data_IF_643735730570
#
_entry.id   IF_643735730570
#
_cell.length_a   1.000
_cell.length_b   1.000
_cell.length_c   1.000
_cell.angle_alpha   90.00
_cell.angle_beta   90.00
_cell.angle_gamma   90.00
#
_symmetry.space_group_name_H-M   'P 1'
#
loop_
_entity.id
_entity.type
_entity.pdbx_description
1 polymer ?
#
# COMPACT_ATOMS: atom_id res chain seq x y z
N UNK A 1 -13.11 4.31 -10.60
CA UNK A 1 -14.44 4.68 -11.02
C UNK A 1 -14.53 4.51 -13.00
N UNK A 2 -13.69 5.12 -13.91
CA UNK A 2 -13.70 4.78 -15.30
C UNK A 2 -13.00 3.50 -15.38
N UNK A 3 -11.96 2.49 -15.06
CA UNK A 3 -12.19 1.38 -15.39
C UNK A 3 -13.46 0.38 -15.47
N UNK A 4 -14.42 0.62 -13.90
CA UNK A 4 -15.48 0.02 -13.56
C UNK A 4 -16.19 0.07 -14.97
N UNK A 5 -16.51 1.51 -14.94
CA UNK A 5 -17.21 1.81 -16.71
C UNK A 5 -17.24 1.07 -17.97
N UNK A 6 -15.46 1.02 -17.96
CA UNK A 6 -15.10 0.17 -19.31
C UNK A 6 -15.63 -1.36 -19.01
N UNK A 7 -15.22 -1.95 -17.71
CA UNK A 7 -15.54 -3.27 -17.50
C UNK A 7 -16.89 -3.38 -18.18
N UNK A 8 -17.86 -2.44 -17.21
CA UNK A 8 -19.32 -2.86 -17.69
C UNK A 8 -19.66 -2.84 -19.05
N UNK A 9 -18.60 -1.79 -19.98
CA UNK A 9 -18.76 -1.75 -21.43
C UNK A 9 -18.82 -2.91 -22.05
N UNK A 10 -18.14 -4.04 -21.30
CA UNK A 10 -17.39 -5.31 -22.44
C UNK A 10 -16.14 -4.92 -22.71
N UNK A 11 -15.18 -3.78 -22.56
CA UNK A 11 -13.59 -3.73 -22.42
C UNK A 11 -12.96 -4.83 -21.17
N UNK A 12 -12.14 -5.76 -22.09
CA UNK A 12 -11.37 -6.60 -21.73
C UNK A 12 -9.59 -6.49 -21.60
N UNK A 13 -8.94 -6.85 -20.74
CA UNK A 13 -7.48 -6.92 -20.65
C UNK A 13 -7.07 -8.69 -21.08
N UNK A 14 -6.69 -8.69 -22.52
CA UNK A 14 -5.90 -10.14 -22.71
C UNK A 14 -4.95 -11.10 -22.33
N UNK A 15 -4.24 -10.11 -21.82
CA UNK A 15 -2.80 -10.36 -21.37
C UNK A 15 -2.80 -11.39 -19.87
N UNK A 16 -3.86 -11.50 -19.10
CA UNK A 16 -3.80 -12.42 -18.19
C UNK A 16 -4.61 -13.33 -18.00
N UNK A 17 -4.68 -14.36 -18.71
CA UNK A 17 -5.11 -16.02 -18.84
C UNK A 17 -4.84 -16.65 -17.15
N UNK A 18 -3.86 -16.39 -16.53
CA UNK A 18 -3.65 -16.60 -15.31
C UNK A 18 -4.90 -16.62 -14.21
N UNK A 19 -4.81 -15.16 -14.01
CA UNK A 19 -5.70 -14.94 -13.07
C UNK A 19 -7.54 -14.89 -13.12
N UNK A 20 -7.78 -15.10 -14.64
CA UNK A 20 -8.83 -15.65 -15.37
C UNK A 20 -9.46 -17.06 -15.28
N UNK A 21 -8.51 -17.71 -14.37
CA UNK A 21 -8.34 -19.04 -13.63
C UNK A 21 -8.62 -19.28 -11.90
N UNK A 22 -8.37 -18.32 -11.30
CA UNK A 22 -8.24 -18.05 -10.20
C UNK A 22 -9.88 -17.64 -9.41
N UNK A 23 -10.12 -18.50 -8.88
CA UNK A 23 -11.60 -18.01 -8.16
C UNK A 23 -11.72 -16.62 -7.39
N UNK A 24 -12.64 -15.63 -7.39
CA UNK A 24 -12.61 -14.58 -6.27
C UNK A 24 -13.02 -14.82 -5.35
N UNK A 25 -12.01 -15.45 -4.12
CA UNK A 25 -12.67 -15.76 -2.88
C UNK A 25 -13.91 -14.69 -2.79
N UNK A 26 -13.49 -13.23 -2.05
CA UNK A 26 -13.76 -12.66 -1.64
C UNK A 26 -15.92 -12.29 -2.59
N UNK A 27 -15.22 -12.13 -3.62
CA UNK A 27 -17.05 -12.38 -4.71
C UNK A 27 -17.62 -13.64 -4.39
N UNK A 28 -17.13 -14.81 -3.61
CA UNK A 28 -17.60 -16.18 -3.84
C UNK A 28 -18.37 -16.00 -2.14
N UNK A 29 -17.82 -15.45 -1.20
CA UNK A 29 -18.19 -15.32 -0.03
C UNK A 29 -19.40 -14.58 -0.30
N UNK A 30 -20.00 -13.50 -1.28
CA UNK A 30 -20.98 -12.89 -1.63
C UNK A 30 -22.36 -13.85 -2.10
N UNK A 31 -22.22 -15.00 -2.32
CA UNK A 31 -22.92 -15.71 -3.30
C UNK A 31 -22.79 -15.73 -4.96
N UNK A 32 -21.24 -14.69 -5.20
CA UNK A 32 -20.91 -14.26 -6.40
C UNK A 32 -19.66 -15.22 -7.00
N UNK A 33 -20.09 -15.92 -7.76
CA UNK A 33 -19.22 -17.22 -8.19
C UNK A 33 -18.75 -17.13 -9.96
N UNK A 34 -17.37 -15.89 -9.42
CA UNK A 34 -16.84 -15.33 -10.59
C UNK A 34 -15.33 -15.66 -10.60
N UNK A 35 -14.21 -15.63 -11.44
CA UNK A 35 -13.30 -15.71 -11.56
C UNK A 35 -12.79 -13.99 -10.78
N UNK A 36 -11.35 -14.02 -10.92
CA UNK A 36 -10.74 -12.48 -10.28
C UNK A 36 -10.28 -11.98 -12.05
N UNK A 37 -10.92 -10.16 -11.58
CA UNK A 37 -10.82 -9.57 -12.64
C UNK A 37 -9.66 -8.46 -12.88
N UNK A 38 -9.32 -8.43 -14.00
CA UNK A 38 -7.75 -7.36 -14.05
C UNK A 38 -9.07 -6.57 -15.18
N UNK A 39 -9.07 -5.48 -14.31
CA UNK A 39 -9.67 -4.12 -14.75
C UNK A 39 -9.29 -3.64 -16.40
N UNK A 40 -9.79 -3.30 -17.26
CA UNK A 40 -8.85 -2.41 -18.76
C UNK A 40 -7.98 -2.12 -18.89
N UNK A 41 -7.44 -0.95 -17.99
CA UNK A 41 -6.34 -0.07 -17.97
C UNK A 41 -5.65 -0.41 -16.29
N UNK A 42 -5.91 -1.41 -15.63
CA UNK A 42 -5.36 -1.90 -14.66
C UNK A 42 -3.75 -2.40 -14.93
N UNK A 43 -2.65 -1.98 -14.42
CA UNK A 43 -1.10 -2.53 -14.80
C UNK A 43 -1.31 -3.81 -14.09
N UNK A 44 -2.02 -4.74 -13.38
CA UNK A 44 -2.02 -5.89 -12.49
C UNK A 44 -2.92 -6.19 -11.09
N UNK A 45 -3.45 -6.94 -11.36
CA UNK A 45 -4.87 -7.50 -10.13
C UNK A 45 -4.75 -6.70 -8.99
N UNK A 46 -3.59 -6.73 -8.57
CA UNK A 46 -2.95 -6.78 -7.06
C UNK A 46 -3.05 -5.29 -7.13
N UNK A 47 -2.15 -4.30 -7.98
CA UNK A 47 -2.12 -3.65 -8.16
C UNK A 47 -3.04 -2.44 -7.90
N UNK A 48 -4.11 -2.76 -9.28
CA UNK A 48 -5.30 -2.38 -9.22
C UNK A 48 -6.32 -2.16 -8.00
N UNK A 49 -6.08 -3.43 -7.09
CA UNK A 49 -6.69 -3.29 -5.67
C UNK A 49 -6.45 -2.13 -5.03
N UNK A 50 -5.25 -2.46 -4.46
CA UNK A 50 -4.24 -1.27 -3.71
C UNK A 50 -4.49 0.10 -4.25
N UNK A 51 -4.64 0.77 -5.38
CA UNK A 51 -5.37 1.83 -5.60
C UNK A 51 -7.09 2.07 -5.50
N UNK A 52 -7.36 0.68 -5.78
CA UNK A 52 -8.91 0.56 -5.14
C UNK A 52 -9.19 0.81 -3.80
N UNK A 53 -8.02 0.19 -2.95
CA UNK A 53 -8.27 0.95 -1.32
C UNK A 53 -7.72 2.19 -1.51
N UNK A 54 -6.65 2.96 -1.73
CA UNK A 54 -6.26 4.31 -1.77
C UNK A 54 -8.23 5.41 -2.00
N UNK A 55 -8.43 4.87 -3.37
CA UNK A 55 -9.68 5.27 -3.58
C UNK A 55 -10.82 5.10 -2.43
N UNK A 56 -11.25 3.98 -2.08
CA UNK A 56 -11.77 4.22 -0.38
C UNK A 56 -11.60 5.16 0.03
N UNK A 57 -10.79 5.21 0.51
CA UNK A 57 -9.99 6.66 1.72
C UNK A 57 -10.60 7.70 1.07
N UNK A 58 -9.64 8.23 0.26
CA UNK A 58 -10.26 9.21 -0.35
C UNK A 58 -11.40 9.37 -0.69
N UNK A 59 -12.38 8.80 -0.82
CA UNK A 59 -14.13 9.25 -1.55
C UNK A 59 -14.30 9.03 0.03
N UNK A 60 -14.59 8.22 0.80
CA UNK A 60 -14.97 8.36 2.48
C UNK A 60 -14.78 9.58 3.24
N UNK A 61 -13.51 10.20 3.22
CA UNK A 61 -12.76 11.36 3.44
C UNK A 61 -13.92 12.81 2.93
N UNK A 62 -13.85 12.42 1.52
CA UNK A 62 -14.75 13.45 0.87
C UNK A 62 -16.30 13.68 1.10
N UNK A 63 -17.05 12.04 1.51
CA UNK A 63 -18.17 11.87 1.80
C UNK A 63 -18.37 12.74 2.93
N UNK A 64 -17.40 12.49 4.03
CA UNK A 64 -17.97 12.58 5.47
C UNK A 64 -17.88 14.21 5.70
N UNK A 65 -16.34 14.84 4.90
CA UNK A 65 -16.05 15.72 5.00
C UNK A 65 -16.39 17.15 4.37
N UNK A 66 -17.35 16.90 3.35
CA UNK A 66 -17.74 18.22 2.16
C UNK A 66 -18.70 18.15 2.08
N UNK A 67 -19.07 19.71 2.66
CA UNK A 67 -20.35 20.12 2.61
C UNK A 67 -21.18 20.47 1.00
N UNK A 68 -20.49 20.26 0.23
CA UNK A 68 -20.98 20.46 -1.09
C UNK A 68 -21.38 18.83 -1.31
N UNK A 69 -23.02 18.68 -1.63
CA UNK A 69 -23.73 17.52 -2.01
C UNK A 69 -23.05 17.16 -3.38
N UNK A 70 -22.68 17.41 -4.38
CA UNK A 70 -21.73 16.95 -5.40
C UNK A 70 -20.56 16.49 -4.93
N UNK A 71 -19.82 16.66 -4.32
CA UNK A 71 -18.58 16.37 -3.74
C UNK A 71 -18.72 14.76 -2.87
N UNK A 72 -19.67 14.73 -1.92
CA UNK A 72 -20.59 13.48 -1.33
C UNK A 72 -20.87 12.90 -2.40
N UNK A 73 -21.72 13.10 -2.79
CA UNK A 73 -22.03 11.86 -4.36
C UNK A 73 -20.96 10.94 -5.19
N UNK A 74 -19.58 12.13 -5.45
CA UNK A 74 -18.38 11.41 -5.76
C UNK A 74 -18.14 10.81 -5.19
N UNK A 75 -18.01 11.32 -3.81
CA UNK A 75 -17.25 10.72 -3.04
C UNK A 75 -18.05 8.93 -2.26
N UNK A 76 -19.82 9.23 -2.88
CA UNK A 76 -20.45 7.75 -2.60
C UNK A 76 -20.16 6.97 -3.52
N UNK A 77 -20.04 7.15 -5.04
CA UNK A 77 -20.32 6.20 -6.09
C UNK A 77 -18.68 6.07 -6.33
N UNK A 78 -17.38 6.80 -6.02
CA UNK A 78 -16.65 6.29 -5.78
C UNK A 78 -15.83 5.48 -5.09
N UNK A 79 -16.31 5.40 -3.53
CA UNK A 79 -16.63 3.99 -2.36
C UNK A 79 -17.41 2.59 -2.75
N UNK A 80 -18.39 3.08 -3.32
CA UNK A 80 -18.81 1.66 -4.36
C UNK A 80 -18.43 1.17 -5.42
N UNK A 81 -17.37 1.61 -6.01
CA UNK A 81 -16.71 1.37 -7.22
C UNK A 81 -15.59 0.87 -6.35
N UNK A 82 -14.91 1.68 -5.57
CA UNK A 82 -13.58 1.12 -4.65
C UNK A 82 -13.87 -0.48 -4.48
N UNK A 83 -14.77 -0.40 -3.13
CA UNK A 83 -15.35 -1.67 -3.09
C UNK A 83 -15.72 -2.72 -3.87
N UNK A 84 -16.44 -2.43 -5.47
CA UNK A 84 -16.66 -3.47 -6.23
C UNK A 84 -15.16 -3.58 -6.68
N UNK A 85 -14.85 -2.87 -7.00
CA UNK A 85 -12.92 -3.00 -8.11
C UNK A 85 -12.36 -4.06 -6.96
N UNK A 86 -12.25 -4.10 -5.22
CA UNK A 86 -11.46 -4.42 -4.20
C UNK A 86 -11.82 -6.28 -4.11
N UNK A 87 -13.44 -6.29 -4.41
CA UNK A 87 -14.17 -7.38 -4.51
C UNK A 87 -13.80 -8.59 -5.41
N UNK A 88 -13.85 -7.92 -6.59
CA UNK A 88 -13.24 -8.68 -8.09
C UNK A 88 -12.49 -8.76 -8.05
N UNK A 89 -11.35 -8.27 -7.71
CA UNK A 89 -9.92 -7.95 -7.56
C UNK A 89 -9.37 -9.31 -6.61
N UNK A 90 -10.26 -9.21 -5.42
CA UNK A 90 -10.05 -10.13 -4.62
C UNK A 90 -9.10 -10.03 -3.59
N UNK A 91 -8.27 -8.66 -3.45
CA UNK A 91 -7.33 -7.91 -2.70
C UNK A 91 -7.96 -7.85 -1.49
N UNK A 92 -8.01 -8.74 -1.15
CA UNK A 92 -7.94 -8.73 0.73
C UNK A 92 -7.13 -7.54 1.50
N UNK A 93 -6.14 -7.26 1.63
CA UNK A 93 -5.24 -6.33 2.12
C UNK A 93 -5.58 -4.77 1.98
N UNK A 94 -5.78 -4.88 0.71
CA UNK A 94 -6.63 -3.35 0.00
C UNK A 94 -7.78 -3.10 0.88
N UNK A 95 -8.66 -4.09 1.28
CA UNK A 95 -9.70 -3.97 1.89
C UNK A 95 -9.43 -3.65 3.26
N UNK A 96 -8.87 -4.47 3.89
CA UNK A 96 -8.21 -4.33 5.80
C UNK A 96 -7.62 -3.18 5.54
N UNK A 97 -6.57 -2.82 5.78
CA UNK A 97 -6.08 -1.82 5.17
C UNK A 97 -6.63 -0.55 5.03
N UNK A 98 -7.15 -0.25 4.21
CA UNK A 98 -8.39 0.57 3.42
C UNK A 98 -9.33 0.83 4.80
N UNK A 99 -10.34 -0.36 5.51
CA UNK A 99 -11.39 -0.18 6.37
C UNK A 99 -10.58 0.66 7.70
N UNK A 100 -9.17 -0.14 7.86
CA UNK A 100 -8.20 0.42 9.31
C UNK A 100 -8.03 1.79 9.22
N UNK A 101 -7.56 2.42 7.78
CA UNK A 101 -7.06 3.81 7.66
C UNK A 101 -8.57 4.35 7.60
N UNK A 102 -9.51 4.07 7.34
CA UNK A 102 -11.18 4.47 6.72
C UNK A 102 -11.46 5.27 8.56
N UNK A 103 -11.37 3.93 9.43
CA UNK A 103 -11.56 4.04 10.90
C UNK A 103 -10.56 4.84 11.54
N UNK A 104 -9.56 5.17 11.22
CA UNK A 104 -8.51 5.63 11.86
C UNK A 104 -8.88 7.35 11.38
N UNK A 105 -9.19 7.70 10.39
CA UNK A 105 -9.73 9.45 9.46
C UNK A 105 -10.93 9.76 10.18
N UNK A 106 -11.67 8.90 10.88
CA UNK A 106 -12.95 9.03 12.09
C UNK A 106 -12.56 9.73 13.38
N UNK A 107 -11.34 9.67 13.71
CA UNK A 107 -10.72 10.23 14.92
C UNK A 107 -10.34 11.82 14.50
N UNK A 108 -10.22 12.05 16.16
CA UNK A 108 -9.74 13.80 16.01
C UNK A 108 -8.44 14.08 15.44
N UNK A 109 -8.40 14.60 13.94
CA UNK A 109 -7.09 14.57 13.38
C UNK A 109 -6.00 15.01 14.12
N UNK A 110 -5.70 15.85 14.94
CA UNK A 110 -4.60 16.51 15.73
C UNK A 110 -4.36 15.04 16.47
N UNK A 111 -5.06 14.59 17.18
CA UNK A 111 -4.95 13.23 18.02
C UNK A 111 -3.92 12.06 17.60
N UNK A 112 -5.03 11.74 16.44
CA UNK A 112 -4.39 10.56 15.94
C UNK A 112 -2.84 11.07 14.55
N UNK A 113 -2.61 11.90 14.33
CA UNK A 113 -1.55 12.38 13.44
C UNK A 113 -0.07 12.16 14.31
N UNK A 114 -0.50 13.39 15.54
CA UNK A 114 0.69 13.13 16.36
C UNK A 114 1.40 11.81 16.09
N UNK A 115 0.70 10.40 16.40
CA UNK A 115 1.28 9.59 16.61
C UNK A 115 1.74 8.79 15.22
N UNK A 116 0.74 8.35 14.24
CA UNK A 116 0.84 8.15 12.55
C UNK A 116 1.97 9.00 11.67
N UNK A 117 2.29 10.13 12.20
CA UNK A 117 3.19 10.95 11.42
C UNK A 117 4.30 10.24 11.21
N UNK A 118 5.07 9.09 12.87
CA UNK A 118 5.76 8.48 12.55
C UNK A 118 6.05 7.17 12.30
N UNK A 119 4.99 6.55 11.68
CA UNK A 119 4.78 4.88 10.82
C UNK A 119 5.74 5.16 9.53
N UNK A 120 6.07 5.74 8.71
CA UNK A 120 7.25 5.79 8.14
C UNK A 120 8.63 5.11 8.65
N UNK A 121 9.26 5.87 9.71
CA UNK A 121 10.40 5.19 10.98
C UNK A 121 9.99 3.70 11.44
N UNK A 122 8.45 3.67 11.85
CA UNK A 122 8.33 2.81 12.44
C UNK A 122 8.08 1.30 11.59
N UNK A 123 7.75 1.37 9.83
CA UNK A 123 7.37 0.68 8.87
C UNK A 123 8.29 -0.61 8.89
N UNK A 124 9.43 -0.83 9.08
CA UNK A 124 10.05 -2.09 8.88
C UNK A 124 9.88 -2.57 10.03
N UNK A 125 9.62 -2.53 10.86
CA UNK A 125 8.64 -3.46 12.05
C UNK A 125 8.00 -4.16 11.73
N UNK A 126 6.92 -3.48 10.70
CA UNK A 126 5.87 -4.16 10.37
C UNK A 126 5.40 -5.76 9.88
N UNK A 127 6.44 -6.31 9.00
CA UNK A 127 6.57 -7.61 8.75
C UNK A 127 6.50 -8.62 9.55
N UNK A 128 7.53 -8.30 10.85
CA UNK A 128 7.96 -9.09 12.35
C UNK A 128 6.51 -8.75 13.16
N UNK A 129 5.48 -7.61 13.16
CA UNK A 129 4.58 -7.94 13.57
C UNK A 129 3.61 -7.93 13.05
N UNK A 130 3.25 -8.55 11.45
CA UNK A 130 2.32 -9.23 11.04
C UNK A 130 3.01 -10.92 11.17
N UNK A 131 3.88 -11.58 11.30
CA UNK A 131 4.12 -13.01 11.59
C UNK A 131 3.85 -13.56 12.72
N UNK A 132 4.38 -12.20 13.72
CA UNK A 132 3.76 -12.13 15.32
C UNK A 132 2.38 -12.14 15.37
N UNK A 133 1.49 -11.44 14.83
CA UNK A 133 -0.19 -12.00 14.62
C UNK A 133 -0.85 -13.17 14.18
N UNK A 134 -0.11 -13.82 13.05
CA UNK A 134 -0.39 -14.51 11.88
C UNK A 134 0.30 -15.81 12.70
N UNK A 135 0.62 -16.23 13.94
CA UNK A 135 1.46 -17.47 14.63
C UNK A 135 0.47 -17.40 15.83
N UNK A 136 -0.54 -16.24 15.87
CA UNK A 136 -1.27 -16.31 16.93
C UNK A 136 -2.69 -16.71 16.28
N UNK A 137 -3.04 -16.68 15.10
CA UNK A 137 -4.69 -16.77 14.52
C UNK A 137 -4.47 -18.46 14.14
N UNK A 138 -5.69 -18.99 14.77
CA UNK A 138 -6.20 -20.29 14.99
C UNK A 138 -6.36 -20.94 13.03
N UNK A 139 -6.17 -21.76 13.00
CA UNK A 139 -5.79 -22.83 12.27
C UNK A 139 -7.01 -22.56 11.17
N UNK A 140 -8.09 -22.69 12.12
CA UNK A 140 -9.57 -22.73 11.34
C UNK A 140 -9.84 -21.54 10.57
N UNK A 141 -9.72 -20.35 11.22
CA UNK A 141 -9.68 -19.01 10.75
C UNK A 141 -8.73 -18.95 9.36
N UNK A 142 -7.39 -19.35 9.55
CA UNK A 142 -6.78 -19.49 8.04
C UNK A 142 -7.20 -20.39 7.25
N UNK A 143 -7.66 -21.10 7.28
CA UNK A 143 -8.38 -22.48 6.51
C UNK A 143 -9.70 -21.52 5.67
N UNK A 144 -10.48 -20.86 6.49
CA UNK A 144 -11.87 -20.39 6.11
C UNK A 144 -11.18 -19.52 4.98
N UNK A 145 -10.16 -18.64 5.20
CA UNK A 145 -9.59 -17.74 4.39
C UNK A 145 -8.70 -17.80 3.36
N UNK A 146 -8.10 -18.86 3.39
CA UNK A 146 -7.38 -19.54 2.32
C UNK A 146 -7.92 -19.47 1.07
N UNK A 147 -7.20 -19.27 -0.12
CA UNK A 147 -7.52 -19.98 -1.10
C UNK A 147 -6.94 -21.19 -1.70
N UNK A 148 -8.13 -22.02 -2.41
CA UNK A 148 -7.83 -23.18 -2.48
C UNK A 148 -6.54 -22.86 -3.71
N UNK A 149 -5.77 -23.39 -3.80
CA UNK A 149 -4.54 -23.35 -4.86
C UNK A 149 -4.17 -24.96 -5.11
N UNK A 150 -3.26 -25.23 -6.27
CA UNK A 150 -2.79 -26.75 -6.23
C UNK A 150 -1.37 -26.72 -5.91
N UNK A 151 -0.71 -25.68 -4.93
CA UNK A 151 0.45 -25.82 -4.28
C UNK A 151 -0.17 -25.52 -2.93
N UNK A 152 0.20 -26.42 -1.44
CA UNK A 152 -0.35 -26.23 -0.67
C UNK A 152 0.41 -25.07 0.06
N UNK A 153 1.91 -24.35 -0.49
CA UNK A 153 2.29 -23.34 0.40
C UNK A 153 1.63 -21.90 -0.51
N UNK A 154 1.43 -21.84 -1.65
CA UNK A 154 0.13 -20.93 -1.48
C UNK A 154 -0.99 -21.21 -0.37
N UNK A 155 -1.43 -22.21 -0.03
CA UNK A 155 -2.82 -22.20 0.68
C UNK A 155 -2.82 -21.81 2.11
N UNK A 156 -2.54 -20.34 2.07
CA UNK A 156 -2.40 -19.84 2.95
C UNK A 156 -3.10 -18.07 3.54
N UNK A 157 -3.41 -17.64 4.36
CA UNK A 157 -4.11 -16.27 4.25
C UNK A 157 -3.57 -15.12 3.63
N UNK A 158 -1.98 -15.41 3.51
CA UNK A 158 -1.30 -14.49 2.98
C UNK A 158 -0.02 -14.70 1.60
N UNK A 159 -1.60 -15.93 0.95
CA UNK A 159 0.06 -16.62 -0.04
C UNK A 159 1.08 -16.73 -0.08
N UNK A 160 1.72 -17.65 1.21
CA UNK A 160 2.52 -17.65 0.79
C UNK A 160 3.98 -16.61 1.49
N UNK A 161 3.38 -15.16 1.71
CA UNK A 161 4.38 -14.26 1.49
C UNK A 161 5.59 -14.77 2.60
N UNK A 162 5.34 -15.32 4.15
CA UNK A 162 6.07 -15.48 5.07
C UNK A 162 7.61 -16.43 4.37
N UNK A 163 7.14 -17.21 3.37
CA UNK A 163 8.55 -17.95 2.92
C UNK A 163 9.18 -17.23 1.81
N UNK A 164 8.20 -16.51 1.30
CA UNK A 164 9.24 -15.02 0.05
C UNK A 164 9.99 -14.40 1.44
N UNK A 165 9.54 -13.55 2.32
CA UNK A 165 10.40 -13.17 3.47
C UNK A 165 11.28 -13.88 3.90
N UNK A 166 11.19 -14.94 4.19
CA UNK A 166 12.53 -15.36 4.80
C UNK A 166 13.33 -15.53 3.91
N UNK A 167 13.13 -16.32 2.30
CA UNK A 167 14.02 -16.62 1.74
C UNK A 167 14.82 -15.08 1.49
N UNK A 168 14.33 -13.78 1.19
CA UNK A 168 14.90 -12.64 1.28
C UNK A 168 15.47 -12.09 2.69
N UNK A 169 15.13 -12.28 4.00
CA UNK A 169 16.31 -12.45 5.02
C UNK A 169 17.47 -13.39 5.04
N UNK A 170 17.13 -14.72 4.70
CA UNK A 170 18.27 -15.42 4.44
C UNK A 170 19.43 -14.82 3.33
N UNK A 171 19.01 -14.06 2.50
CA UNK A 171 19.86 -13.41 1.78
C UNK A 171 20.50 -12.09 2.43
N UNK A 172 20.04 -11.39 3.01
CA UNK A 172 20.48 -10.48 3.96
C UNK A 172 21.41 -11.12 5.42
N UNK A 173 21.06 -12.37 5.28
CA UNK A 173 22.01 -12.38 6.58
C UNK A 173 23.56 -12.68 6.60
N UNK A 174 24.24 -12.63 5.33
CA UNK A 174 25.51 -12.12 5.52
C UNK A 174 25.88 -10.91 4.72
N UNK A 175 26.45 -10.39 5.48
CA UNK A 175 26.01 -8.82 4.70
C UNK A 175 27.02 -8.88 3.31
N UNK A 176 26.74 -8.49 1.98
CA UNK A 176 27.50 -8.15 1.17
C UNK A 176 27.57 -6.70 0.67
N UNK A 177 28.44 -6.27 0.37
CA UNK A 177 28.42 -4.53 -0.14
C UNK A 177 27.83 -4.21 -0.99
N UNK A 178 26.98 -5.08 -1.70
CA UNK A 178 26.01 -4.89 -3.18
C UNK A 178 24.69 -4.54 -1.97
N UNK A 179 24.59 -5.23 -0.66
CA UNK A 179 23.33 -4.65 -0.13
C UNK A 179 23.20 -3.05 0.19
N UNK A 180 23.97 -2.44 0.07
CA UNK A 180 24.45 -0.77 0.43
C UNK A 180 23.22 -0.47 -0.59
N UNK A 181 23.63 -0.48 -1.87
CA UNK A 181 23.08 0.13 -3.07
C UNK A 181 21.70 -0.93 -3.93
N UNK A 182 21.47 -2.26 -2.91
CA UNK A 182 20.74 -2.99 -3.93
C UNK A 182 21.46 -3.69 -5.08
N UNK A 183 20.58 -4.24 -6.08
CA UNK A 183 20.47 -5.19 -7.53
C UNK A 183 19.85 -4.24 -8.65
N UNK A 184 19.48 -3.34 -7.75
CA UNK A 184 18.60 -2.51 -9.36
C UNK A 184 16.98 -3.34 -9.55
N UNK A 185 16.28 -2.64 -10.08
CA UNK A 185 14.89 -3.14 -10.52
C UNK A 185 14.87 -4.76 -11.12
N UNK A 186 14.01 -5.54 -10.21
CA UNK A 186 14.04 -7.17 -10.66
C UNK A 186 15.41 -7.75 -10.41
N UNK A 187 16.41 -7.05 -9.84
CA UNK A 187 17.99 -7.71 -9.83
C UNK A 187 17.66 -9.05 -8.47
N UNK A 188 16.64 -9.06 -7.83
CA UNK A 188 16.55 -10.48 -7.54
C UNK A 188 16.56 -11.73 -8.14
N UNK A 189 16.07 -11.17 -9.71
CA UNK A 189 16.10 -12.57 -10.75
C UNK A 189 17.69 -12.99 -10.89
N UNK A 190 18.29 -12.13 -11.03
CA UNK A 190 19.91 -12.15 -11.59
C UNK A 190 20.79 -13.12 -9.99
N UNK A 191 20.33 -12.73 -8.99
CA UNK A 191 20.66 -13.70 -8.13
C UNK A 191 20.13 -15.01 -7.16
N UNK A 192 19.19 -15.49 -8.52
CA UNK A 192 18.73 -16.90 -7.97
C UNK A 192 17.45 -16.47 -6.63
N UNK A 193 17.07 -15.18 -6.22
CA UNK A 193 16.21 -15.03 -4.63
C UNK A 193 14.99 -15.51 -5.27
N UNK A 194 14.37 -15.28 -6.11
CA UNK A 194 13.03 -15.52 -6.53
C UNK A 194 12.95 -17.09 -7.24
N UNK A 195 14.22 -17.08 -8.11
CA UNK A 195 13.71 -18.31 -8.45
C UNK A 195 13.05 -19.91 -7.09
N UNK A 196 14.16 -19.62 -5.73
CA UNK A 196 13.76 -20.22 -4.39
C UNK A 196 12.13 -20.24 -4.33
N UNK A 197 11.36 -19.55 -4.58
CA UNK A 197 9.71 -19.45 -4.36
C UNK A 197 8.88 -19.12 -5.73
N UNK A 198 9.99 -18.97 -6.52
CA UNK A 198 9.17 -19.19 -8.09
C UNK A 198 7.95 -20.07 -7.79
N UNK A 199 8.24 -21.40 -7.91
CA UNK A 199 7.03 -22.49 -7.54
C UNK A 199 5.50 -21.95 -6.87
N UNK A 200 5.57 -20.74 -5.63
CA UNK A 200 4.50 -20.22 -6.14
C UNK A 200 4.04 -19.37 -6.80
N UNK A 201 4.17 -19.30 -8.13
CA UNK A 201 3.73 -18.23 -8.79
C UNK A 201 4.03 -19.65 -10.53
N UNK A 202 4.15 -20.21 -10.64
CA UNK A 202 4.21 -21.56 -11.66
C UNK A 202 3.11 -21.26 -12.78
N UNK A 203 2.30 -20.85 -12.95
CA UNK A 203 1.42 -20.26 -13.93
C UNK A 203 1.58 -18.56 -14.01
N UNK A 204 1.95 -17.87 -13.48
CA UNK A 204 2.53 -16.69 -13.87
C UNK A 204 3.62 -16.05 -14.94
N UNK A 205 3.42 -15.33 -15.84
CA UNK A 205 4.32 -15.28 -16.58
C UNK A 205 5.76 -15.00 -15.99
N UNK A 206 6.44 -15.34 -16.25
CA UNK A 206 7.59 -15.02 -15.74
C UNK A 206 7.77 -15.58 -13.98
N UNK A 207 7.59 -16.39 -13.27
CA UNK A 207 7.61 -16.83 -12.27
C UNK A 207 8.73 -16.34 -11.26
N UNK A 208 10.35 -16.06 -12.17
CA UNK A 208 11.37 -15.52 -11.81
C UNK A 208 11.69 -14.04 -11.84
N UNK A 209 10.39 -13.55 -12.10
CA UNK A 209 10.15 -12.17 -11.83
C UNK A 209 9.37 -11.59 -10.88
N UNK A 210 8.91 -12.95 -10.32
CA UNK A 210 7.98 -12.47 -8.71
C UNK A 210 8.85 -11.48 -7.46
N UNK A 211 7.87 -10.28 -7.16
CA UNK A 211 8.82 -9.58 -6.22
C UNK A 211 8.49 -10.07 -4.81
N UNK A 212 9.20 -9.23 -3.77
CA UNK A 212 8.90 -9.69 -2.96
C UNK A 212 7.86 -9.94 -1.82
N UNK A 213 7.15 -8.88 -2.52
CA UNK A 213 5.36 -8.69 -1.90
C UNK A 213 5.42 -8.48 -0.84
N UNK A 214 6.01 -7.22 -0.32
CA UNK A 214 6.33 -6.09 0.41
C UNK A 214 7.38 -4.86 0.56
N UNK A 215 7.23 -3.96 0.71
CA UNK A 215 7.76 -2.67 0.39
C UNK A 215 8.79 -2.84 0.84
N UNK A 216 9.19 -3.07 2.52
CA UNK A 216 10.47 -2.95 2.73
C UNK A 216 11.71 -3.57 1.63
N UNK A 217 10.91 -5.07 1.88
CA UNK A 217 11.99 -6.49 1.72
C UNK A 217 11.96 -5.97 -0.38
N UNK A 218 11.22 -5.24 -0.86
CA UNK A 218 11.44 -5.37 -2.21
C UNK A 218 12.27 -3.97 -2.31
N UNK A 219 12.19 -2.85 -1.65
CA UNK A 219 13.48 -1.87 -1.84
C UNK A 219 14.82 -1.98 -1.21
N UNK A 220 14.49 -3.25 -0.41
CA UNK A 220 16.34 -3.88 -0.06
C UNK A 220 16.67 -4.14 -1.00
N UNK A 221 15.67 -5.16 -1.58
CA UNK A 221 16.29 -6.24 -2.73
C UNK A 221 16.62 -4.72 -4.26
N UNK A 222 15.86 -3.79 -4.39
CA UNK A 222 16.40 -3.10 -5.69
C UNK A 222 17.32 -2.02 -5.39
N UNK A 223 17.28 -1.08 -4.49
CA UNK A 223 18.18 -0.01 -3.84
C UNK A 223 19.02 0.29 -2.45
N UNK A 224 18.93 -1.53 -1.79
CA UNK A 224 19.88 -1.93 -0.76
C UNK A 224 19.43 -1.10 0.37
N UNK A 225 20.10 -1.16 1.67
CA UNK A 225 20.42 -0.26 2.83
C UNK A 225 20.22 1.55 2.66
N UNK A 226 20.76 2.14 1.29
CA UNK A 226 20.92 3.55 1.63
C UNK A 226 19.20 3.89 0.71
N UNK A 227 19.01 2.85 -0.35
CA UNK A 227 17.93 3.20 -0.96
C UNK A 227 16.20 3.35 0.49
N UNK A 228 16.20 2.47 0.79
CA UNK A 228 15.29 2.12 2.25
C UNK A 228 15.12 3.34 3.17
N UNK A 229 16.31 3.22 3.46
CA UNK A 229 16.82 4.99 4.55
C UNK A 229 16.17 6.18 3.57
N UNK A 230 16.74 6.39 2.01
CA UNK A 230 16.10 7.84 1.79
C UNK A 230 14.50 7.61 1.24
N UNK A 231 13.34 6.29 1.25
CA UNK A 231 12.46 6.02 0.97
C UNK A 231 11.75 6.72 2.59
N UNK A 232 12.17 5.59 3.53
CA UNK A 232 12.15 6.28 5.28
C UNK A 232 11.57 7.42 5.54
N UNK A 233 12.92 8.01 5.15
CA UNK A 233 13.17 9.49 5.88
C UNK A 233 12.16 10.49 4.66
N UNK A 234 11.71 10.15 3.65
CA UNK A 234 11.56 10.59 2.55
C UNK A 234 9.52 10.92 3.02
N UNK A 235 9.40 10.03 3.28
CA UNK A 235 7.57 9.36 4.02
C UNK A 235 7.72 9.75 5.05
N UNK A 236 8.98 9.95 6.19
CA UNK A 236 8.50 10.77 7.27
C UNK A 236 8.58 11.78 7.28
N UNK A 237 9.19 12.69 6.46
CA UNK A 237 9.26 13.83 6.34
C UNK A 237 7.73 14.95 5.47
N UNK A 238 7.21 13.59 4.72
CA UNK A 238 6.20 14.13 4.15
C UNK A 238 4.79 14.05 5.17
N UNK A 239 4.72 12.82 6.06
CA UNK A 239 4.05 12.98 6.93
C UNK A 239 3.99 14.22 8.38
N UNK A 240 5.21 14.34 7.99
CA UNK A 240 5.63 15.38 9.37
C UNK A 240 5.13 16.55 9.29
N UNK A 241 5.02 16.91 7.82
CA UNK A 241 4.72 18.16 7.05
C UNK A 241 3.29 18.00 7.00
N UNK A 242 2.72 17.10 6.68
CA UNK A 242 0.95 17.02 6.00
C UNK A 242 0.42 17.28 7.59
N UNK A 243 1.17 16.47 8.79
CA UNK A 243 0.51 16.74 9.41
C UNK A 243 0.58 18.10 10.66
N UNK A 244 1.41 19.23 10.30
CA UNK A 244 1.32 20.19 10.93
C UNK A 244 0.40 21.22 9.78
N UNK A 245 0.32 21.24 8.53
CA UNK A 245 -0.16 22.06 7.34
C UNK A 245 -1.48 22.18 8.14
N UNK A 246 -2.29 23.04 7.67
CA UNK A 246 -3.46 23.72 8.10
C UNK A 246 -4.56 22.88 7.43
N UNK A 247 -5.73 22.43 8.46
CA UNK A 247 -6.45 21.38 8.55
C UNK A 247 -7.25 20.99 7.14
N UNK A 248 -6.86 21.50 5.93
CA UNK A 248 -7.62 21.14 4.60
C UNK A 248 -8.17 19.99 3.86
N UNK A 249 -8.74 19.46 3.51
CA UNK A 249 -9.48 17.90 3.19
C UNK A 249 -8.25 17.61 2.38
N UNK A 250 -7.83 18.32 1.66
CA UNK A 250 -6.62 17.67 0.57
C UNK A 250 -5.71 17.34 1.37
N UNK A 251 -4.89 17.79 2.52
CA UNK A 251 -3.87 17.41 3.08
C UNK A 251 -4.04 16.38 4.43
N UNK A 252 -5.50 16.65 4.79
CA UNK A 252 -6.01 15.33 5.27
C UNK A 252 -5.87 13.90 4.84
N UNK A 253 -6.73 14.06 3.40
CA UNK A 253 -6.32 13.04 2.42
C UNK A 253 -5.47 12.58 1.88
N UNK A 254 -4.71 13.42 1.57
CA UNK A 254 -3.14 12.93 1.06
C UNK A 254 -2.49 12.01 2.28
N UNK A 255 -2.36 13.21 3.70
CA UNK A 255 -2.31 12.05 4.72
C UNK A 255 -2.66 11.03 4.88
N UNK A 256 -3.86 10.67 5.11
CA UNK A 256 -4.52 9.08 5.35
C UNK A 256 -4.53 8.58 4.16
N UNK A 257 -4.28 8.78 2.90
CA UNK A 257 -3.53 8.04 1.81
C UNK A 257 -1.85 7.60 1.90
N UNK A 258 -1.68 7.95 1.90
CA UNK A 258 0.17 7.60 2.82
C UNK A 258 0.36 6.82 4.07
N UNK A 259 -0.35 7.17 4.88
CA UNK A 259 -0.80 5.92 5.79
C UNK A 259 -1.63 4.52 5.54
N UNK A 260 -2.38 4.66 4.21
CA UNK A 260 -2.95 3.51 3.75
C UNK A 260 -1.87 2.91 2.70
N UNK A 261 -0.74 3.45 2.06
CA UNK A 261 0.26 2.69 1.52
C UNK A 261 1.06 2.57 2.12
N UNK A 262 1.49 2.57 3.21
CA UNK A 262 2.70 2.38 4.41
C UNK A 262 1.73 0.49 5.25
N UNK A 263 0.27 1.09 5.57
CA UNK A 263 0.08 -0.07 5.86
C UNK A 263 -0.35 -1.45 4.38
N UNK A 264 -0.79 -1.07 3.36
CA UNK A 264 -0.62 -1.95 2.13
C UNK A 264 0.66 -2.19 1.95
N UNK A 265 1.51 -1.55 2.38
CA UNK A 265 2.99 -1.88 1.99
C UNK A 265 3.90 -3.35 2.87
N UNK A 266 2.86 -3.49 3.64
CA UNK A 266 3.27 -4.31 4.66
C UNK A 266 3.11 -5.63 4.13
N UNK A 267 2.10 -5.97 3.48
CA UNK A 267 2.03 -7.01 2.51
C UNK A 267 1.88 -6.89 0.88
N UNK A 268 2.48 -5.72 0.41
CA UNK A 268 2.49 -5.74 -0.84
C UNK A 268 4.07 -4.64 -1.31
N UNK A 269 4.02 -4.87 -2.71
CA UNK A 269 5.72 -3.98 -3.14
C UNK A 269 5.06 -2.40 -3.10
N UNK A 270 4.50 -1.77 -2.93
CA UNK A 270 3.41 -0.70 -2.64
C UNK A 270 4.97 0.24 -2.84
N UNK A 271 4.85 1.34 -3.25
CA UNK A 271 6.12 2.41 -3.57
C UNK A 271 7.21 2.41 -3.47
N UNK A 272 7.11 1.19 -4.46
CA UNK A 272 8.70 0.65 -5.65
C UNK A 272 8.16 0.59 -7.18
N UNK A 273 8.78 0.49 -7.85
CA UNK A 273 8.85 0.90 -9.55
C UNK A 273 8.19 -0.92 -10.12
N UNK A 274 7.84 -1.60 -8.85
CA UNK A 274 6.58 -2.67 -9.16
C UNK A 274 5.08 -2.37 -8.89
N UNK A 275 5.31 -0.89 -8.05
CA UNK A 275 3.62 -0.49 -7.99
C UNK A 275 3.52 0.73 -8.37
N UNK A 276 3.96 1.29 -9.87
CA UNK A 276 5.00 2.35 -10.52
C UNK A 276 3.47 3.72 -10.19
N UNK A 277 1.85 3.56 -10.02
CA UNK A 277 1.15 3.88 -9.79
C UNK A 277 0.88 4.55 -8.20
N UNK A 278 0.99 3.68 -7.52
CA UNK A 278 1.29 4.00 -6.14
C UNK A 278 2.86 4.99 -5.61
N UNK A 279 3.64 4.31 -6.63
CA UNK A 279 4.86 5.77 -6.54
C UNK A 279 4.75 7.11 -7.07
N UNK A 280 3.87 6.92 -7.92
CA UNK A 280 3.50 8.40 -9.08
C UNK A 280 2.69 9.19 -7.54
N UNK A 281 1.89 8.74 -6.96
CA UNK A 281 0.59 9.46 -6.15
C UNK A 281 1.64 9.90 -5.20
N UNK A 282 2.56 8.74 -4.79
CA UNK A 282 3.75 8.97 -2.92
C UNK A 282 4.63 9.98 -4.17
N UNK A 283 5.18 10.34 -5.11
CA UNK A 283 6.05 11.12 -5.64
C UNK A 283 4.78 13.22 -5.77
N UNK A 284 3.81 13.10 -6.29
CA UNK A 284 3.00 13.85 -6.10
C UNK A 284 2.57 14.44 -4.90
N UNK A 285 1.92 13.52 -3.68
CA UNK A 285 2.19 14.08 -2.90
C UNK A 285 3.42 14.90 -2.35
N UNK A 286 4.50 13.94 -1.70
CA UNK A 286 5.68 14.80 -1.57
C UNK A 286 6.44 15.97 -2.11
N UNK A 287 6.16 15.98 -3.30
CA UNK A 287 6.49 17.38 -4.40
C UNK A 287 5.39 18.54 -3.75
N UNK A 288 3.90 18.16 -3.89
CA UNK A 288 2.70 18.90 -3.56
C UNK A 288 3.50 19.73 -1.73
N UNK A 289 4.09 18.92 -0.92
CA UNK A 289 4.49 19.49 0.55
C UNK A 289 5.82 20.19 0.41
N UNK A 290 6.62 19.64 -0.53
CA UNK A 290 8.14 19.74 -0.74
C UNK A 290 7.83 21.05 -1.22
N UNK A 291 7.54 21.97 -2.11
CA UNK A 291 7.78 23.35 -2.98
C UNK A 291 6.62 24.16 -2.07
N UNK A 292 5.97 24.10 -1.06
CA UNK A 292 5.52 25.17 -0.23
C UNK A 292 6.40 25.96 0.44
N UNK A 293 7.13 26.86 0.24
CA UNK A 293 7.96 27.82 0.84
C UNK A 293 7.94 27.72 2.60
N UNK A 294 8.46 28.05 3.24
CA UNK A 294 8.08 27.75 4.93
C UNK A 294 8.22 29.08 5.10
N UNK A 295 6.88 30.20 4.78
CA UNK A 295 6.03 31.48 5.21
C UNK A 295 6.37 32.15 6.43
N UNK A 296 5.98 30.87 7.44
CA UNK A 296 5.73 31.02 8.73
C UNK A 296 6.77 30.70 9.77
N UNK A 297 7.88 30.51 9.26
CA UNK A 297 9.00 30.14 10.23
C UNK A 297 10.02 31.30 10.98
N UNK A 298 9.93 32.61 9.87
CA UNK A 298 10.42 33.40 10.12
C UNK A 298 9.76 34.56 11.62
N UNK A 299 8.28 34.70 11.33
CA UNK A 299 8.20 35.20 12.11
C UNK A 299 7.44 34.47 13.71
N UNK A 300 7.93 33.77 13.94
CA UNK A 300 7.62 33.15 15.44
C UNK A 300 8.75 33.20 15.82
N UNK A 301 9.82 33.57 15.35
CA UNK A 301 11.59 33.92 15.84
C UNK A 301 11.48 35.59 16.31
N UNK A 302 10.82 36.04 15.88
CA UNK A 302 10.57 37.78 16.21
C UNK A 302 9.50 38.13 17.35
N UNK A 303 8.79 37.08 17.74
CA UNK A 303 7.77 37.50 19.20
C UNK A 303 8.48 37.30 20.62
N UNK A 304 9.44 36.53 20.64
CA UNK A 304 9.99 36.15 21.80
C UNK A 304 11.01 37.21 22.04
N UNK A 305 11.54 38.31 21.74
CA UNK A 305 12.64 38.84 22.22
C UNK A 305 12.31 40.44 22.66
N UNK A 306 10.99 40.74 22.51
CA UNK A 306 10.34 41.17 23.40
C UNK A 306 9.62 41.06 24.92
N UNK A 307 10.04 41.05 25.74
CA UNK A 307 10.16 41.27 27.05
C UNK A 307 10.79 42.45 27.30
N UNK A 308 9.94 43.36 27.55
CA UNK A 308 10.30 45.04 28.26
C UNK A 308 11.11 44.34 29.78
N UNK A 309 12.02 44.46 29.60
CA UNK A 309 12.91 44.11 31.37
C UNK A 309 12.36 46.00 31.71
N UNK A 310 11.18 45.69 32.70
CA UNK A 310 10.63 46.34 33.92
C UNK A 310 11.65 46.84 34.85
N UNK A 311 11.81 47.77 35.36
CA UNK A 311 13.28 48.14 36.12
C UNK A 311 12.62 47.53 37.68
#
# INVERSE_FOLDING_TARGET
MANVILYFLGAQQDYDFYFKQVTAVMARSLGIYINRVVFPTAPGINSFGIIAGAGAVVSTIFLISQKKMFLRLSGFFGLLSSIFVMILTDSRGALVYGLIVVLLSLFPYQAITRYLRWSGTVSPLFPFAVMTVLGIIPTSISNTFSRPTANPLSNSIISGRLFIWDVVLDYFRTFNLSHFTGLGYRGQAAVDISSRYSSLFKFAYAPEFAGAHNQIFQTLIETGYSGILLVLIAITITLYRLSREEHDIAGKTMFFVLIYFIFAGITESVLTLESFESTLIFLMIWLSVSVKPQENLIERTEICDIVPISN
#
